data_IF_571973271388
#
_entry.id   IF_571973271388
#
_cell.length_a   1.000
_cell.length_b   1.000
_cell.length_c   1.000
_cell.angle_alpha   90.00
_cell.angle_beta   90.00
_cell.angle_gamma   90.00
#
_symmetry.space_group_name_H-M   'P 1'
#
loop_
_entity.id
_entity.type
_entity.pdbx_description
1 polymer ?
#
# COMPACT_ATOMS: atom_id res chain seq x y z
N UNK A 1 18.74 -17.74 27.93
CA UNK A 1 18.84 -17.10 26.57
C UNK A 1 18.00 -16.43 25.73
N UNK A 2 16.72 -16.79 25.90
CA UNK A 2 15.54 -15.86 26.12
C UNK A 2 15.64 -14.71 26.01
N UNK A 3 15.94 -14.01 26.90
CA UNK A 3 16.72 -12.41 27.21
C UNK A 3 17.50 -11.97 26.46
N UNK A 4 18.53 -12.80 26.18
CA UNK A 4 19.54 -12.56 25.18
C UNK A 4 19.32 -12.01 23.65
N UNK A 5 18.67 -13.83 23.21
CA UNK A 5 17.80 -13.37 22.03
C UNK A 5 17.08 -11.99 22.00
N UNK A 6 16.14 -11.73 22.58
CA UNK A 6 15.35 -10.70 22.90
C UNK A 6 16.46 -9.48 22.90
N UNK A 7 17.13 -9.37 23.76
CA UNK A 7 17.81 -7.85 23.28
C UNK A 7 18.81 -7.67 21.89
N UNK A 8 19.42 -9.12 21.87
CA UNK A 8 20.17 -9.06 20.39
C UNK A 8 19.06 -8.21 19.33
N UNK A 9 17.77 -8.89 19.23
CA UNK A 9 16.83 -8.88 18.30
C UNK A 9 16.15 -7.08 18.58
N UNK A 10 16.25 -7.01 19.57
CA UNK A 10 15.94 -5.20 19.99
C UNK A 10 17.26 -4.32 19.21
N UNK A 11 18.64 -4.63 19.62
CA UNK A 11 19.58 -3.83 18.97
C UNK A 11 19.25 -3.97 17.60
N UNK A 12 19.31 -5.22 16.47
CA UNK A 12 19.11 -5.31 15.29
C UNK A 12 17.91 -4.61 14.67
N UNK A 13 16.95 -4.00 15.54
CA UNK A 13 15.74 -3.06 15.69
C UNK A 13 16.26 -1.50 15.67
N UNK A 14 16.89 -1.86 16.38
CA UNK A 14 17.68 0.06 16.48
C UNK A 14 18.15 0.35 15.05
N UNK A 15 19.11 -0.60 14.61
CA UNK A 15 19.89 -0.55 13.13
C UNK A 15 19.13 0.66 12.15
N UNK A 16 19.69 1.00 11.54
CA UNK A 16 19.46 2.04 10.34
C UNK A 16 18.81 1.09 9.21
N UNK A 17 17.91 1.04 8.75
CA UNK A 17 16.90 0.03 7.85
C UNK A 17 16.47 0.84 6.55
N UNK A 18 16.25 0.06 5.43
CA UNK A 18 15.89 0.57 4.52
C UNK A 18 14.00 0.59 4.81
N UNK A 19 13.11 1.61 4.47
CA UNK A 19 11.79 1.43 4.72
C UNK A 19 11.26 1.79 3.11
N UNK A 20 9.80 0.58 3.40
CA UNK A 20 9.30 0.80 1.71
C UNK A 20 7.91 1.18 1.87
N UNK A 21 7.29 2.42 1.52
CA UNK A 21 6.19 3.28 1.83
C UNK A 21 5.25 2.87 1.00
N UNK A 22 3.61 2.08 0.88
CA UNK A 22 3.22 2.33 -0.49
C UNK A 22 1.83 3.45 -0.17
N UNK A 23 2.19 4.36 -0.95
CA UNK A 23 1.03 5.41 -0.74
C UNK A 23 0.11 4.95 -1.45
N UNK A 24 -1.30 4.55 -1.12
CA UNK A 24 -2.51 4.26 -1.87
C UNK A 24 -3.59 4.70 -1.30
N UNK A 25 -4.93 3.75 -1.39
CA UNK A 25 -6.43 3.85 -1.22
C UNK A 25 -6.69 2.69 -1.00
N UNK A 26 -7.91 2.26 -0.31
CA UNK A 26 -8.75 1.06 -0.27
C UNK A 26 -8.91 0.51 -1.70
N UNK A 27 -8.32 -1.04 -1.82
CA UNK A 27 -9.17 -1.66 -3.39
C UNK A 27 -8.19 -1.45 -4.40
N UNK A 28 -6.74 -1.02 -4.14
CA UNK A 28 -5.86 -0.46 -5.33
C UNK A 28 -4.76 -1.89 -5.66
N UNK A 29 -5.31 -3.00 -5.06
CA UNK A 29 -4.37 -4.06 -5.22
C UNK A 29 -3.12 -4.41 -4.16
N UNK A 30 -3.50 -3.19 -3.26
CA UNK A 30 -2.28 -3.02 -2.26
C UNK A 30 -1.53 -4.35 -1.32
N UNK A 31 -2.70 -4.87 -1.20
CA UNK A 31 -2.98 -6.32 -0.20
C UNK A 31 -2.25 -7.19 -1.37
N UNK A 32 -2.04 -7.66 -2.67
CA UNK A 32 -1.39 -8.32 -3.09
C UNK A 32 0.09 -7.90 -3.48
N UNK A 33 0.05 -6.81 -3.46
CA UNK A 33 1.34 -5.76 -3.83
C UNK A 33 2.04 -6.16 -2.12
N UNK A 34 1.56 -6.11 -1.19
CA UNK A 34 2.18 -6.41 0.38
C UNK A 34 2.22 -7.90 -0.04
N UNK A 35 1.55 -8.91 -0.26
CA UNK A 35 2.46 -10.29 -0.09
C UNK A 35 3.53 -10.45 -1.41
N UNK A 36 3.18 -9.88 -2.53
CA UNK A 36 4.45 -10.56 -3.85
C UNK A 36 5.64 -9.95 -3.00
N UNK A 37 5.97 -8.41 -2.08
CA UNK A 37 6.78 -7.87 -1.69
C UNK A 37 7.15 -8.18 -0.46
N UNK A 38 6.85 -8.68 0.26
CA UNK A 38 6.38 -9.32 1.92
C UNK A 38 7.03 -10.86 1.94
N UNK A 39 6.90 -11.40 0.31
CA UNK A 39 7.13 -13.03 0.16
C UNK A 39 8.68 -12.81 0.23
N UNK A 40 9.26 -11.39 -0.15
CA UNK A 40 11.01 -11.75 -0.52
C UNK A 40 11.31 -11.29 0.85
N UNK A 41 12.79 -12.51 0.28
CA UNK A 41 13.74 -13.42 1.88
C UNK A 41 13.92 -11.54 2.54
N UNK A 42 14.29 -10.40 1.80
CA UNK A 42 14.97 -8.96 2.42
C UNK A 42 14.36 -8.32 3.32
N UNK A 43 12.73 -8.78 2.68
CA UNK A 43 11.56 -7.43 3.03
C UNK A 43 11.10 -8.32 4.68
N UNK A 44 10.77 -7.22 5.20
CA UNK A 44 9.91 -7.29 6.30
C UNK A 44 8.94 -7.00 6.22
N UNK A 45 7.12 -7.31 6.14
CA UNK A 45 6.32 -6.24 5.99
C UNK A 45 5.19 -6.74 5.18
N UNK A 46 4.05 -7.09 5.25
CA UNK A 46 3.23 -7.12 3.83
C UNK A 46 1.40 -6.95 4.26
N UNK A 47 1.35 -6.22 5.52
CA UNK A 47 0.26 -5.63 5.64
C UNK A 47 0.25 -4.01 5.82
N UNK A 48 -0.92 -3.40 6.05
CA UNK A 48 -1.31 -2.09 6.56
C UNK A 48 -0.92 -2.00 8.12
N UNK A 49 0.11 -1.41 8.78
CA UNK A 49 0.22 -1.28 10.53
C UNK A 49 -0.85 -0.42 10.84
N UNK A 50 -2.07 0.49 10.17
CA UNK A 50 -2.52 0.88 10.88
C UNK A 50 -1.64 2.22 11.53
N UNK A 51 -0.67 2.91 11.49
CA UNK A 51 0.30 3.98 12.28
C UNK A 51 0.32 5.26 10.90
N UNK A 52 0.80 6.23 12.34
CA UNK A 52 1.40 7.28 11.54
C UNK A 52 2.78 7.55 11.94
N UNK A 53 3.71 8.18 10.58
CA UNK A 53 4.49 8.38 10.04
C UNK A 53 5.15 9.97 10.21
N UNK A 54 4.88 10.21 11.37
CA UNK A 54 4.88 11.80 11.98
C UNK A 54 6.80 12.02 12.38
N UNK A 55 7.63 11.45 12.62
CA UNK A 55 9.14 11.62 12.45
C UNK A 55 9.56 10.66 12.30
N UNK A 56 11.46 10.48 12.32
CA UNK A 56 11.96 9.50 11.89
C UNK A 56 11.58 8.35 13.19
N UNK A 57 11.24 8.26 14.40
CA UNK A 57 11.13 7.66 15.46
C UNK A 57 9.82 6.87 15.07
N UNK A 58 8.92 7.12 14.41
CA UNK A 58 8.04 6.11 13.65
C UNK A 58 8.30 5.46 12.60
N UNK A 59 9.72 5.23 11.70
CA UNK A 59 10.15 4.36 11.08
C UNK A 59 10.61 2.77 12.10
N UNK A 60 11.10 3.17 13.50
CA UNK A 60 11.30 2.92 14.48
C UNK A 60 10.51 2.33 14.67
N UNK A 61 9.71 2.25 15.33
CA UNK A 61 8.48 2.19 15.92
C UNK A 61 7.35 0.77 15.16
N UNK A 62 7.78 0.93 13.85
CA UNK A 62 6.95 0.46 12.64
C UNK A 62 7.51 -1.30 12.32
N UNK A 63 9.18 -0.79 12.95
CA UNK A 63 9.82 -1.96 13.24
C UNK A 63 9.71 -2.84 14.59
N UNK A 64 9.35 -2.31 15.38
CA UNK A 64 9.30 -2.94 16.97
C UNK A 64 7.84 -3.44 16.81
N UNK A 65 6.56 -2.68 16.25
CA UNK A 65 5.16 -3.37 16.30
C UNK A 65 4.90 -4.36 15.25
N UNK A 66 5.98 -4.59 13.75
CA UNK A 66 5.98 -5.81 13.04
C UNK A 66 6.57 -7.00 13.52
N UNK A 67 7.24 -6.52 14.46
CA UNK A 67 8.36 -7.58 15.07
C UNK A 67 7.44 -8.15 16.58
N UNK A 68 6.58 -7.12 17.30
CA UNK A 68 6.04 -7.86 18.56
C UNK A 68 4.58 -8.42 18.16
N UNK A 69 4.21 -8.15 16.64
CA UNK A 69 2.91 -8.73 16.19
C UNK A 69 3.66 -9.93 15.05
N UNK A 70 4.52 -10.39 14.68
CA UNK A 70 5.07 -11.40 14.24
C UNK A 70 6.57 -11.83 14.42
N UNK A 71 6.31 -12.57 15.43
CA UNK A 71 7.91 -12.94 16.17
C UNK A 71 8.72 -14.01 15.86
N UNK A 72 8.09 -14.77 14.89
CA UNK A 72 9.13 -15.48 14.04
C UNK A 72 9.60 -14.93 12.71
N UNK A 73 9.09 -13.82 12.16
CA UNK A 73 9.49 -13.03 11.16
C UNK A 73 11.00 -12.67 11.42
N UNK A 74 12.11 -13.18 10.24
CA UNK A 74 13.48 -12.41 10.19
C UNK A 74 13.28 -10.92 10.59
N UNK A 75 14.46 -10.57 11.01
CA UNK A 75 15.00 -9.10 11.01
C UNK A 75 15.49 -8.84 9.66
N UNK A 76 14.88 -7.87 8.64
CA UNK A 76 15.36 -7.39 7.28
C UNK A 76 16.45 -6.24 6.99
N UNK A 77 16.86 -6.02 5.96
CA UNK A 77 17.53 -4.98 5.67
C UNK A 77 16.62 -3.97 5.20
N UNK A 78 14.94 -4.33 4.72
CA UNK A 78 13.92 -3.48 4.46
C UNK A 78 12.78 -3.98 5.14
N UNK A 79 11.63 -2.93 5.60
CA UNK A 79 10.74 -2.81 5.72
C UNK A 79 9.75 -2.16 4.98
N UNK A 80 7.91 -3.01 4.83
CA UNK A 80 7.18 -2.37 4.36
C UNK A 80 6.44 -2.08 5.17
N UNK A 81 5.42 -1.22 4.51
CA UNK A 81 4.40 -0.65 5.05
C UNK A 81 3.37 0.09 3.67
N UNK A 82 2.21 -0.55 4.14
CA UNK A 82 1.41 0.42 3.06
C UNK A 82 0.41 1.77 4.11
N UNK A 83 0.05 2.45 3.39
CA UNK A 83 -0.75 3.58 4.17
C UNK A 83 -2.10 4.16 3.19
N UNK A 84 -2.82 3.74 3.42
CA UNK A 84 -4.15 4.11 2.80
C UNK A 84 -5.32 4.96 3.04
N UNK A 85 -5.08 5.31 4.14
CA UNK A 85 -5.97 6.33 4.81
C UNK A 85 -5.41 7.66 5.38
N UNK A 86 -6.27 8.57 5.24
CA UNK A 86 -5.52 9.93 5.60
C UNK A 86 -5.67 10.06 6.96
N UNK A 87 -6.02 9.14 8.04
CA UNK A 87 -5.74 9.19 9.08
C UNK A 87 -4.80 8.57 9.71
N UNK A 88 -3.60 8.17 8.70
CA UNK A 88 -2.45 7.52 8.98
C UNK A 88 -1.32 9.17 8.72
N UNK A 89 -1.56 9.83 9.20
CA UNK A 89 -0.69 11.04 8.87
C UNK A 89 0.76 10.46 7.93
N UNK A 90 1.31 11.06 7.18
CA UNK A 90 2.83 10.61 6.88
C UNK A 90 3.43 12.03 6.21
N UNK A 91 4.39 12.61 7.36
CA UNK A 91 5.27 13.74 7.15
C UNK A 91 5.90 13.74 6.38
N UNK A 92 6.16 14.98 5.43
CA UNK A 92 7.32 14.97 4.33
C UNK A 92 8.78 14.92 5.03
N UNK A 93 8.94 15.10 6.11
CA UNK A 93 10.35 15.22 6.66
C UNK A 93 10.56 13.63 6.79
N UNK A 94 9.54 12.59 6.72
CA UNK A 94 10.31 10.99 6.88
C UNK A 94 9.84 10.42 5.47
N UNK A 95 9.26 11.38 4.25
CA UNK A 95 8.84 10.72 3.10
C UNK A 95 10.84 11.32 2.25
N UNK A 96 11.12 12.41 2.64
CA UNK A 96 12.30 12.63 2.36
C UNK A 96 13.78 12.03 2.21
N UNK A 97 13.64 11.37 3.56
CA UNK A 97 14.47 10.55 4.04
C UNK A 97 15.28 9.38 3.29
N UNK A 98 16.43 9.86 3.14
CA UNK A 98 17.29 8.52 2.19
C UNK A 98 16.99 7.35 2.27
N UNK A 99 16.72 7.03 3.39
CA UNK A 99 16.56 5.56 3.86
C UNK A 99 14.94 5.35 3.42
N UNK A 100 14.16 5.90 3.28
CA UNK A 100 12.85 5.85 2.88
C UNK A 100 12.59 5.65 1.41
N UNK A 101 11.97 4.85 0.90
CA UNK A 101 11.57 4.51 -0.53
C UNK A 101 9.81 4.48 -0.76
N UNK A 102 9.57 5.42 -1.70
CA UNK A 102 8.18 5.56 -1.52
C UNK A 102 7.65 4.55 -3.07
N UNK A 103 6.43 3.90 -3.04
CA UNK A 103 5.61 3.81 -3.74
C UNK A 103 4.21 4.20 -3.91
N UNK A 104 4.00 4.37 -5.09
CA UNK A 104 2.34 5.30 -5.00
C UNK A 104 1.96 4.17 -6.08
N UNK A 105 0.62 3.88 -5.75
CA UNK A 105 -0.50 3.69 -6.33
C UNK A 105 -1.66 4.04 -6.61
N UNK A 106 -2.33 4.04 -7.79
CA UNK A 106 -3.84 4.86 -8.16
C UNK A 106 -4.67 3.23 -9.01
N UNK A 107 -5.85 3.36 -8.39
CA UNK A 107 -7.41 2.59 -9.25
C UNK A 107 -7.89 3.67 -9.80
N UNK A 108 -8.70 3.22 -11.50
CA UNK A 108 -9.89 3.97 -11.24
C UNK A 108 -10.82 4.02 -10.38
N UNK A 109 -11.37 5.22 -10.34
CA UNK A 109 -12.76 5.82 -9.08
C UNK A 109 -13.64 4.58 -9.87
N UNK A 110 -14.60 4.27 -10.79
CA UNK A 110 -15.62 3.12 -10.60
C UNK A 110 -15.33 2.39 -10.14
N UNK A 111 -14.58 1.21 -10.67
CA UNK A 111 -13.93 -0.42 -10.21
C UNK A 111 -13.79 0.25 -8.82
N UNK A 112 -13.15 0.96 -8.15
CA UNK A 112 -12.83 1.42 -7.02
C UNK A 112 -13.76 1.21 -6.05
N UNK A 113 -14.56 2.50 -6.21
CA UNK A 113 -16.00 2.53 -5.19
C UNK A 113 -16.92 1.27 -5.29
N UNK A 114 -17.35 0.85 -6.34
CA UNK A 114 -17.68 -0.68 -6.33
C UNK A 114 -17.14 -1.90 -5.43
N UNK A 115 -16.02 -1.90 -5.22
CA UNK A 115 -15.67 -2.73 -5.01
C UNK A 115 -15.36 -2.21 -3.28
N UNK A 116 -14.64 -1.25 -3.19
CA UNK A 116 -15.31 -0.78 -1.64
C UNK A 116 -17.03 -0.70 -1.01
N UNK A 117 -17.46 -0.90 -1.70
CA UNK A 117 -19.51 -0.87 -1.20
C UNK A 117 -19.76 -2.06 -0.96
N UNK A 118 -19.09 -3.17 -2.16
CA UNK A 118 -19.43 -4.36 -1.51
C UNK A 118 -18.46 -5.22 -0.50
N UNK A 119 -17.19 -4.36 -0.24
CA UNK A 119 -16.83 -4.81 1.11
C UNK A 119 -17.49 -4.60 2.20
N UNK A 120 -18.04 -3.60 2.18
CA UNK A 120 -18.71 -2.60 3.54
C UNK A 120 -19.89 -3.17 3.52
N UNK A 121 -20.85 -2.84 2.61
CA UNK A 121 -22.09 -3.63 2.40
C UNK A 121 -22.04 -5.29 3.02
N UNK A 122 -20.87 -6.16 2.91
CA UNK A 122 -21.00 -6.92 3.79
C UNK A 122 -20.17 -7.85 4.84
N UNK A 123 -19.45 -6.83 5.25
CA UNK A 123 -18.68 -6.75 6.35
C UNK A 123 -18.98 -6.13 7.62
N UNK A 124 -19.51 -4.47 7.17
CA UNK A 124 -19.86 -3.74 8.15
C UNK A 124 -21.19 -2.56 7.11
N UNK A 125 -22.10 -3.30 7.53
CA UNK A 125 -23.47 -2.26 6.78
C UNK A 125 -23.86 -0.76 6.81
N UNK A 126 -23.67 -0.48 8.69
CA UNK A 126 -23.87 0.00 8.85
C UNK A 126 -22.33 1.70 8.45
N UNK A 127 -21.76 1.36 8.02
CA UNK A 127 -20.19 1.90 7.90
C UNK A 127 -20.90 3.09 6.22
N UNK A 128 -20.25 4.38 6.65
CA UNK A 128 -20.70 5.07 5.87
C UNK A 128 -20.29 4.54 4.03
N UNK A 129 -19.28 4.03 4.12
CA UNK A 129 -18.74 3.27 2.66
C UNK A 129 -19.20 2.03 2.25
N UNK A 130 -20.45 1.45 2.79
CA UNK A 130 -21.05 0.46 2.22
C UNK A 130 -22.46 1.50 1.16
N UNK A 131 -22.10 2.85 1.28
CA UNK A 131 -22.85 3.11 0.24
C UNK A 131 -22.11 3.78 -0.60
N UNK A 132 -22.56 3.71 -2.23
CA UNK A 132 -21.79 4.20 -3.47
C UNK A 132 -21.33 5.67 -3.09
N UNK A 133 -22.08 6.59 -2.38
CA UNK A 133 -21.84 8.17 -2.07
C UNK A 133 -20.83 7.92 -1.22
N UNK A 134 -20.47 6.99 0.01
CA UNK A 134 -19.68 7.13 0.98
C UNK A 134 -18.60 7.02 0.74
N UNK A 135 -18.77 5.53 -0.33
CA UNK A 135 -17.08 5.26 -0.61
C UNK A 135 -16.62 6.45 -1.86
N UNK A 136 -17.32 6.74 -2.29
CA UNK A 136 -17.07 8.10 -3.77
C UNK A 136 -16.48 9.20 -2.80
N UNK A 137 -16.97 9.48 -1.40
CA UNK A 137 -16.41 10.76 -1.05
C UNK A 137 -15.03 9.62 -0.05
N UNK A 138 -14.89 8.60 0.49
CA UNK A 138 -14.01 8.28 0.56
C UNK A 138 -12.67 8.49 -0.76
N UNK A 139 -13.06 8.15 -1.55
CA UNK A 139 -12.34 7.70 -2.42
C UNK A 139 -11.62 9.18 -3.00
N UNK A 140 -13.03 10.15 -3.15
CA UNK A 140 -12.10 11.57 -3.44
C UNK A 140 -11.10 12.35 -2.27
N UNK A 141 -11.35 12.02 -0.94
CA UNK A 141 -10.65 12.56 -0.15
C UNK A 141 -9.74 12.15 -0.22
N UNK A 142 -9.49 10.39 -0.30
CA UNK A 142 -8.19 10.13 -0.59
C UNK A 142 -7.33 10.59 -1.92
N UNK A 143 -7.89 10.38 -2.73
CA UNK A 143 -6.80 10.71 -4.40
C UNK A 143 -6.38 12.59 -4.02
N UNK A 144 -7.53 13.03 -3.31
CA UNK A 144 -6.96 14.60 -2.95
C UNK A 144 -6.28 14.86 -2.62
N UNK A 145 -5.76 13.95 -1.03
CA UNK A 145 -4.72 14.10 0.20
C UNK A 145 -3.85 12.95 -0.58
N UNK A 146 -3.63 12.64 -1.11
CA UNK A 146 -2.24 11.75 -1.94
C UNK A 146 -1.81 13.09 -2.86
N UNK A 147 -2.72 13.70 -3.84
CA UNK A 147 -2.06 15.02 -4.83
C UNK A 147 -1.58 15.72 -4.12
N UNK A 148 -1.51 16.18 -2.97
CA UNK A 148 -1.31 17.36 -2.29
C UNK A 148 -0.04 16.92 -1.69
N UNK A 149 -0.17 15.79 -0.81
CA UNK A 149 1.38 14.91 -0.44
C UNK A 149 2.24 14.89 -1.04
N UNK A 150 2.13 14.39 -2.23
CA UNK A 150 2.94 14.24 -3.75
C UNK A 150 3.56 15.79 -4.12
N UNK A 151 2.52 16.94 -4.26
CA UNK A 151 2.89 17.71 -4.87
C UNK A 151 3.96 19.27 -3.46
N UNK A 152 3.53 18.62 -2.37
CA UNK A 152 4.47 18.64 -1.08
C UNK A 152 5.57 18.11 -1.22
N UNK A 153 6.22 17.39 -1.39
CA UNK A 153 7.21 16.33 -2.22
C UNK A 153 8.14 17.21 -2.70
N UNK A 154 7.35 17.79 -3.42
CA UNK A 154 8.46 18.46 -5.11
C UNK A 154 9.21 17.51 -5.61
N UNK A 155 10.39 18.07 -5.44
CA UNK A 155 11.76 17.48 -6.56
C UNK A 155 12.42 16.85 -5.23
N UNK A 156 12.45 16.91 -4.12
CA UNK A 156 13.18 16.78 -3.14
C UNK A 156 12.88 15.05 -2.77
N UNK A 157 11.68 13.84 -3.41
CA UNK A 157 11.91 12.48 -3.30
C UNK A 157 11.44 12.08 -4.46
N UNK A 158 12.11 11.44 -4.46
CA UNK A 158 11.71 10.38 -5.63
C UNK A 158 10.73 9.32 -5.35
N UNK A 159 9.87 9.02 -6.04
CA UNK A 159 8.67 7.92 -5.79
C UNK A 159 8.59 6.72 -6.87
N UNK A 160 7.96 5.74 -6.77
CA UNK A 160 7.52 4.75 -7.84
C UNK A 160 6.30 4.68 -7.81
N UNK A 161 5.75 5.25 -9.21
CA UNK A 161 4.40 5.30 -9.75
C UNK A 161 3.64 4.24 -10.53
N UNK A 162 2.78 3.27 -10.19
CA UNK A 162 2.02 2.34 -11.00
C UNK A 162 0.70 2.74 -11.09
N UNK A 163 -0.11 2.35 -12.03
CA UNK A 163 -1.41 1.79 -11.91
C UNK A 163 -1.69 0.68 -11.60
N UNK A 164 -2.55 0.35 -10.25
CA UNK A 164 -2.90 -0.76 -9.47
C UNK A 164 -3.21 -1.90 -10.34
N UNK A 165 -4.06 -1.30 -11.69
CA UNK A 165 -4.13 -2.65 -12.14
C UNK A 165 -3.13 -3.49 -12.77
N UNK A 166 -2.14 -2.93 -12.96
CA UNK A 166 -0.90 -2.73 -13.97
C UNK A 166 -0.30 -4.70 -12.98
N UNK A 167 -0.33 -4.17 -11.96
CA UNK A 167 -0.04 -5.21 -11.27
C UNK A 167 -0.34 -6.42 -11.79
N UNK A 168 -1.48 -7.00 -12.07
CA UNK A 168 -2.30 -7.76 -12.61
C UNK A 168 -2.13 -8.71 -14.59
N UNK A 169 -2.52 -6.44 -14.86
CA UNK A 169 -1.67 -6.74 -15.99
C UNK A 169 -0.84 -7.47 -16.80
N UNK A 170 0.21 -6.39 -15.85
CA UNK A 170 1.62 -6.71 -16.84
C UNK A 170 2.50 -6.82 -15.18
N UNK A 171 2.69 -8.15 -14.58
CA UNK A 171 3.06 -7.89 -13.41
C UNK A 171 4.82 -7.89 -13.44
N UNK A 172 5.27 -8.93 -14.49
CA UNK A 172 7.05 -8.69 -15.18
C UNK A 172 7.27 -7.54 -15.08
N UNK A 173 6.44 -6.54 -15.75
CA UNK A 173 6.87 -4.80 -16.24
C UNK A 173 7.02 -4.35 -14.07
N UNK A 174 5.96 -4.48 -13.87
CA UNK A 174 5.54 -3.81 -12.74
C UNK A 174 7.06 -4.68 -11.38
N UNK A 175 6.53 -5.56 -11.27
CA UNK A 175 8.04 -5.90 -10.62
C UNK A 175 9.25 -6.11 -10.86
N UNK A 176 9.62 -5.86 -11.98
CA UNK A 176 10.52 -5.31 -12.64
C UNK A 176 11.15 -3.95 -12.20
N UNK A 177 10.54 -3.09 -12.80
CA UNK A 177 10.63 -1.30 -12.21
C UNK A 177 10.61 -1.40 -10.77
N UNK A 178 10.13 -2.26 -9.97
CA UNK A 178 10.03 -1.96 -8.34
C UNK A 178 11.11 -2.60 -8.07
N UNK A 179 11.50 -3.84 -8.39
CA UNK A 179 12.97 -4.09 -7.90
C UNK A 179 13.99 -3.53 -7.70
N UNK A 180 14.15 -2.52 -9.42
CA UNK A 180 15.42 -1.47 -10.11
C UNK A 180 15.08 -0.60 -8.78
N UNK A 181 14.00 -0.06 -8.83
CA UNK A 181 13.99 1.57 -7.97
C UNK A 181 14.23 1.25 -6.20
N UNK A 182 13.61 -0.16 -5.97
CA UNK A 182 14.08 -0.47 -4.59
C UNK A 182 15.64 -0.70 -4.22
N UNK A 183 15.74 -1.15 -5.47
CA UNK A 183 17.79 -1.18 -5.94
C UNK A 183 17.51 -2.75 -4.86
N UNK A 184 16.97 -3.82 -4.99
CA UNK A 184 16.90 -4.82 -4.39
C UNK A 184 17.84 -5.69 -5.38
N UNK A 185 18.64 -6.84 -5.18
CA UNK A 185 19.14 -7.91 -6.16
C UNK A 185 18.25 -8.99 -6.43
N UNK A 186 17.59 -9.83 -5.92
CA UNK A 186 16.91 -10.65 -6.39
C UNK A 186 15.50 -10.02 -7.09
N UNK A 187 15.21 -10.78 -7.89
CA UNK A 187 13.73 -10.50 -8.50
C UNK A 187 12.89 -11.06 -7.24
N UNK A 188 11.57 -10.02 -7.68
CA UNK A 188 10.30 -10.61 -6.98
C UNK A 188 9.76 -11.45 -7.96
N UNK A 189 8.71 -12.29 -7.45
CA UNK A 189 8.16 -13.47 -7.93
C UNK A 189 6.68 -13.00 -8.35
N UNK A 190 5.82 -13.37 -9.23
CA UNK A 190 4.52 -13.43 -8.84
C UNK A 190 3.95 -14.49 -8.04
N UNK A 191 4.58 -15.20 -7.35
CA UNK A 191 4.30 -15.74 -6.49
C UNK A 191 4.32 -15.73 -5.21
N UNK A 192 3.54 -16.02 -4.05
CA UNK A 192 3.79 -15.07 -2.76
C UNK A 192 3.33 -16.12 -1.80
N UNK A 193 3.70 -16.28 -0.45
CA UNK A 193 3.15 -17.21 0.78
C UNK A 193 1.97 -17.01 1.69
N UNK A 194 1.55 -17.60 1.89
CA UNK A 194 0.73 -17.09 3.06
C UNK A 194 1.57 -16.87 3.98
N UNK A 195 0.51 -15.56 4.74
CA UNK A 195 1.44 -15.00 5.94
C UNK A 195 0.42 -15.63 6.83
N UNK A 196 0.69 -15.40 8.16
CA UNK A 196 -0.50 -15.39 9.40
C UNK A 196 -1.59 -14.50 9.25
N UNK A 197 -1.46 -13.14 8.62
CA UNK A 197 -1.91 -12.64 8.47
C UNK A 197 -2.88 -12.30 7.39
N UNK A 198 -3.03 -13.26 6.50
CA UNK A 198 -3.11 -13.21 5.36
C UNK A 198 -4.85 -13.35 5.61
N UNK A 199 -6.07 -12.58 4.58
CA UNK A 199 -6.97 -12.95 4.88
C UNK A 199 -7.86 -12.49 6.27
N UNK A 200 -6.75 -11.38 6.94
CA UNK A 200 -7.55 -11.51 8.69
C UNK A 200 -8.27 -9.85 8.10
N UNK A 201 -9.05 -8.81 8.88
CA UNK A 201 -9.44 -7.98 9.28
C UNK A 201 -8.82 -6.58 9.71
N UNK A 202 -8.29 -5.45 8.79
CA UNK A 202 -7.24 -4.94 9.42
C UNK A 202 -5.88 -5.05 8.96
N UNK A 203 -6.01 -6.40 8.36
CA UNK A 203 -4.17 -6.36 7.54
C UNK A 203 -4.37 -5.91 6.19
N UNK A 204 -5.82 -6.14 5.89
CA UNK A 204 -5.49 -5.87 4.23
C UNK A 204 -7.10 -6.51 3.62
N UNK A 205 -6.36 -6.95 2.20
CA UNK A 205 -7.83 -7.63 1.39
C UNK A 205 -8.11 -9.35 2.24
N UNK A 206 -9.47 -9.05 2.21
CA UNK A 206 -10.12 -10.51 2.78
C UNK A 206 -10.99 -11.63 2.12
N UNK A 207 -10.60 -11.17 0.99
CA UNK A 207 -11.27 -12.17 -0.63
C UNK A 207 -10.40 -13.39 -1.04
N UNK A 208 -11.22 -14.10 -1.09
CA UNK A 208 -10.47 -15.46 -1.45
C UNK A 208 -9.44 -15.46 -2.13
N UNK A 209 -9.47 -14.47 -3.23
CA UNK A 209 -8.29 -14.50 -3.67
C UNK A 209 -7.03 -14.22 -3.53
N UNK A 210 -6.50 -13.59 -2.31
CA UNK A 210 -5.57 -13.40 -1.36
C UNK A 210 -4.58 -14.71 -0.78
N UNK A 211 -6.07 -15.42 -0.65
CA UNK A 211 -5.51 -17.33 -0.31
C UNK A 211 -5.08 -18.07 -1.69
N UNK A 212 -4.43 -17.45 -2.92
CA UNK A 212 -4.41 -18.27 -4.49
C UNK A 212 -2.84 -19.01 -4.01
N UNK A 213 -2.03 -17.65 -3.36
CA UNK A 213 -0.73 -17.41 -3.06
C UNK A 213 -0.15 -16.99 -4.60
N UNK A 214 -0.50 -17.20 -5.61
CA UNK A 214 -0.30 -16.38 -6.98
C UNK A 214 -1.08 -14.99 -7.13
N UNK A 215 -0.88 -14.55 -8.68
CA UNK A 215 -1.43 -13.33 -9.28
C UNK A 215 -2.96 -13.71 -9.85
N UNK A 216 -4.06 -13.42 -9.46
CA UNK A 216 -5.32 -13.91 -9.78
C UNK A 216 -5.91 -12.88 -10.98
N UNK A 217 -6.25 -13.10 -12.29
CA UNK A 217 -6.53 -12.16 -13.03
C UNK A 217 -8.32 -12.33 -13.14
N UNK A 218 -8.82 -11.05 -12.50
CA UNK A 218 -10.39 -10.36 -12.09
C UNK A 218 -11.10 -10.23 -13.37
N UNK A 219 -12.19 -10.92 -13.88
CA UNK A 219 -12.86 -10.47 -14.25
C UNK A 219 -13.59 -8.87 -14.29
N UNK A 220 -13.19 -7.67 -15.06
CA UNK A 220 -14.28 -6.85 -14.68
C UNK A 220 -15.30 -6.74 -14.16
N UNK A 221 -15.74 -6.02 -12.64
CA UNK A 221 -17.44 -6.41 -12.07
C UNK A 221 -18.20 -5.20 -13.03
N UNK A 222 -19.18 -6.09 -13.48
CA UNK A 222 -19.77 -5.36 -14.48
C UNK A 222 -21.30 -4.90 -13.74
N UNK A 223 -21.53 -5.06 -12.57
CA UNK A 223 -22.61 -4.34 -11.91
C UNK A 223 -22.72 -2.69 -11.97
N UNK A 224 -24.16 -2.12 -11.92
CA UNK A 224 -24.44 -1.04 -12.36
C UNK A 224 -23.78 -0.41 -10.99
N UNK A 225 -23.38 1.05 -10.88
CA UNK A 225 -23.12 1.95 -9.71
C UNK A 225 -24.24 2.89 -9.59
N UNK A 226 -25.03 2.52 -8.52
CA UNK A 226 -25.93 3.80 -8.80
C UNK A 226 -25.44 4.70 -7.53
N UNK A 227 -24.91 5.44 -8.46
CA UNK A 227 -24.05 7.03 -8.27
C UNK A 227 -24.54 8.07 -8.84
N UNK A 228 -24.05 9.11 -8.02
CA UNK A 228 -24.33 10.57 -8.83
C UNK A 228 -23.67 10.71 -9.65
N UNK A 229 -24.07 10.95 -10.95
CA UNK A 229 -22.94 11.64 -11.89
C UNK A 229 -22.35 12.47 -11.83
N UNK A 230 -22.70 13.71 -11.51
CA UNK A 230 -21.72 14.78 -10.79
C UNK A 230 -20.40 14.48 -9.90
N UNK A 231 -20.44 13.74 -8.62
CA UNK A 231 -19.69 13.25 -7.63
C UNK A 231 -18.96 11.74 -8.17
N UNK A 232 -19.61 10.79 -9.42
CA UNK A 232 -18.61 10.39 -10.45
C UNK A 232 -17.70 11.44 -11.10
N UNK A 233 -17.88 12.12 -11.86
CA UNK A 233 -17.20 12.88 -12.28
C UNK A 233 -15.90 13.64 -11.62
N UNK A 234 -16.52 13.91 -10.62
CA UNK A 234 -15.52 14.71 -9.83
C UNK A 234 -14.85 13.88 -8.89
N UNK A 235 -14.46 11.98 -8.71
CA UNK A 235 -13.83 11.49 -8.91
C UNK A 235 -13.12 11.01 -10.15
N UNK A 236 -13.58 11.28 -11.40
CA UNK A 236 -13.07 10.80 -12.00
C UNK A 236 -11.80 12.20 -12.59
N UNK A 237 -12.02 13.15 -12.34
CA UNK A 237 -11.00 14.85 -12.29
C UNK A 237 -9.96 14.71 -11.46
N UNK A 238 -10.37 14.34 -10.65
CA UNK A 238 -9.24 14.12 -9.13
C UNK A 238 -8.17 12.87 -9.57
N UNK A 239 -9.15 11.99 -9.78
CA UNK A 239 -7.96 10.86 -10.52
C UNK A 239 -6.96 11.20 -11.45
N UNK A 240 -7.74 11.89 -12.67
CA UNK A 240 -6.84 12.13 -13.51
C UNK A 240 -5.55 13.19 -13.43
N UNK A 241 -6.47 14.35 -12.59
CA UNK A 241 -5.09 15.28 -11.80
C UNK A 241 -4.12 14.21 -11.15
N UNK A 242 -4.76 13.48 -10.44
CA UNK A 242 -3.35 12.97 -9.32
C UNK A 242 -2.08 11.99 -10.17
N UNK A 243 -2.92 11.19 -11.43
CA UNK A 243 -2.49 10.16 -12.19
C UNK A 243 -1.51 11.22 -12.91
N UNK A 244 -1.94 12.28 -13.46
CA UNK A 244 -1.23 13.10 -14.33
C UNK A 244 0.29 13.87 -13.47
N UNK A 245 0.10 14.13 -12.15
CA UNK A 245 0.87 14.66 -11.14
C UNK A 245 1.97 13.10 -10.77
N UNK A 246 1.43 12.29 -10.79
CA UNK A 246 2.26 11.31 -10.26
C UNK A 246 3.02 10.88 -11.55
N UNK A 247 2.24 10.59 -12.44
CA UNK A 247 3.19 10.38 -13.77
C UNK A 247 4.43 11.29 -13.94
N UNK A 248 4.46 13.08 -13.84
CA UNK A 248 5.09 13.82 -14.18
C UNK A 248 6.32 14.00 -13.46
N UNK A 249 6.44 13.45 -11.66
CA UNK A 249 7.44 13.43 -11.15
C UNK A 249 7.82 11.89 -10.49
N UNK A 250 7.14 10.99 -11.00
CA UNK A 250 7.90 9.45 -11.10
C UNK A 250 8.79 9.47 -11.34
N UNK A 251 9.67 8.27 -10.86
CA UNK A 251 10.76 7.49 -11.12
C UNK A 251 10.76 6.82 -12.48
N UNK A 252 11.78 6.72 -13.29
CA UNK A 252 11.49 6.98 -14.51
C UNK A 252 12.83 5.71 -14.72
N UNK A 253 12.49 4.07 -15.31
CA UNK A 253 14.25 3.61 -15.35
C UNK A 253 14.69 3.96 -16.75
#
# INVERSE_FOLDING_TARGET
>A
MEAIKDAIQKVRLLAPKQHVLLISHMRANTSLVGHLIGSHEDISGYYEMHIGYYSWKSLINQKFLFHEQNRTEPVTDFYFDKVLHNEHFTSRDVLCRDNVKLLVALREPKATIKSIVKLYSAKNPEHPCATPKGAAQYYLDRVRYITDLILSLGNDQNYYYYDADDIIQHPKRVLGEMKEFLGIDRAFEATYRKFEKTGHRFAGDSSENIHAGVIVKKSPDTSVLDLDNELLMSCQDAYHLCREKLIQHSWKA
#
